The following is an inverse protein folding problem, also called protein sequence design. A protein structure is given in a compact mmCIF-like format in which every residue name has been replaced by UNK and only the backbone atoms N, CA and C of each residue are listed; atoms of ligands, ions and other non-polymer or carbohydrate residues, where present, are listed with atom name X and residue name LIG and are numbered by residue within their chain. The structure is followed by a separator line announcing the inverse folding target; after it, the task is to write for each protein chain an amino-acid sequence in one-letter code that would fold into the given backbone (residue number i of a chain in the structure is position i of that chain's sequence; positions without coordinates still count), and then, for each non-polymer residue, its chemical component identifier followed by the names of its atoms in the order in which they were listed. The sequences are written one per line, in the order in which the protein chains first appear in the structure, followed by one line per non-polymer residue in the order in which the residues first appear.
data_IF_819699155937
#
_entry.id   IF_819699155937
#
_cell.length_a   1.000
_cell.length_b   1.000
_cell.length_c   1.000
_cell.angle_alpha   90.00
_cell.angle_beta   90.00
_cell.angle_gamma   90.00
#
_symmetry.space_group_name_H-M   'P 1'
#
loop_
_entity.id
_entity.type
_entity.pdbx_description
1 polymer ?
#
# COMPACT_ATOMS: atom_id res chain seq x y z
N UNK A 1 18.21 -19.48 -1.42
CA UNK A 1 16.67 -19.05 -1.20
C UNK A 1 16.52 -17.76 -1.24
N UNK A 2 15.75 -16.93 -1.97
CA UNK A 2 15.74 -15.57 -2.72
C UNK A 2 15.00 -14.60 -1.43
N UNK A 3 15.86 -13.53 -0.83
CA UNK A 3 15.59 -12.46 0.05
C UNK A 3 14.54 -11.91 -0.44
N UNK A 4 13.64 -11.06 0.42
CA UNK A 4 12.53 -10.20 -0.04
C UNK A 4 13.38 -8.17 -0.43
N UNK A 5 14.94 -8.64 0.11
CA UNK A 5 15.57 -7.75 -0.38
C UNK A 5 15.88 -8.01 -2.04
N UNK A 6 16.63 -8.89 -2.24
CA UNK A 6 17.02 -9.18 -3.61
C UNK A 6 16.16 -9.01 -4.61
N UNK A 7 14.67 -9.44 -4.03
CA UNK A 7 13.48 -9.77 -4.71
C UNK A 7 12.96 -8.52 -5.06
N UNK A 8 13.00 -7.48 -4.31
CA UNK A 8 12.96 -5.99 -4.51
C UNK A 8 13.47 -5.68 -5.48
N UNK A 9 14.86 -5.85 -5.21
CA UNK A 9 15.51 -5.32 -6.40
C UNK A 9 15.62 -5.51 -7.51
N UNK A 10 14.90 -6.80 -8.13
CA UNK A 10 15.02 -7.34 -9.04
C UNK A 10 13.66 -6.99 -9.72
N UNK A 11 12.72 -6.83 -8.98
CA UNK A 11 11.82 -5.76 -9.84
C UNK A 11 11.73 -4.62 -10.10
N UNK A 12 12.62 -3.56 -8.94
CA UNK A 12 13.18 -2.16 -9.49
C UNK A 12 13.96 -2.55 -10.88
N UNK A 13 14.75 -3.46 -10.66
CA UNK A 13 15.67 -3.56 -11.90
C UNK A 13 14.95 -3.46 -13.47
N UNK A 14 13.79 -4.54 -13.13
CA UNK A 14 12.88 -4.69 -14.23
C UNK A 14 12.04 -3.36 -14.62
N UNK A 15 11.55 -2.56 -13.96
CA UNK A 15 10.87 -1.40 -13.55
C UNK A 15 11.74 0.11 -14.65
N UNK A 16 13.09 -0.44 -14.20
CA UNK A 16 13.90 1.07 -14.59
C UNK A 16 14.13 0.42 -16.11
N UNK A 17 14.48 -0.81 -16.39
CA UNK A 17 14.58 -1.01 -17.78
C UNK A 17 12.94 -0.67 -18.81
N UNK A 18 11.99 -1.28 -18.10
CA UNK A 18 11.08 -0.74 -19.23
C UNK A 18 10.60 0.54 -19.11
N UNK A 19 11.03 1.38 -18.15
CA UNK A 19 11.13 2.58 -18.08
C UNK A 19 11.46 3.40 -19.30
N UNK A 20 13.23 3.28 -19.13
CA UNK A 20 14.20 3.46 -20.20
C UNK A 20 13.77 2.96 -21.31
N UNK A 21 13.36 1.77 -21.97
CA UNK A 21 12.70 1.01 -23.10
C UNK A 21 11.20 2.05 -23.50
N UNK A 22 10.36 2.39 -22.57
CA UNK A 22 9.34 3.44 -22.76
C UNK A 22 9.85 5.23 -22.85
N UNK A 23 10.71 5.45 -22.79
CA UNK A 23 11.41 6.98 -22.60
C UNK A 23 10.59 7.63 -21.39
N UNK A 24 10.57 7.18 -20.21
CA UNK A 24 10.00 7.49 -19.34
C UNK A 24 11.01 7.44 -18.05
N UNK A 25 10.78 8.61 -17.41
CA UNK A 25 11.46 8.71 -15.93
C UNK A 25 11.68 7.49 -14.76
N UNK A 26 12.39 6.64 -14.22
CA UNK A 26 12.07 6.05 -13.44
C UNK A 26 11.60 6.55 -11.92
N UNK A 27 11.57 7.84 -11.55
CA UNK A 27 11.11 8.56 -10.70
C UNK A 27 9.37 8.62 -10.81
N UNK A 28 8.97 8.56 -12.19
CA UNK A 28 7.27 8.70 -12.02
C UNK A 28 6.81 7.48 -11.55
N UNK A 29 7.43 6.31 -11.53
CA UNK A 29 6.57 5.07 -11.31
C UNK A 29 6.96 4.62 -10.26
N UNK A 30 6.08 4.18 -9.33
CA UNK A 30 6.55 3.87 -7.71
C UNK A 30 5.68 2.30 -8.36
N UNK A 31 6.66 1.57 -7.15
CA UNK A 31 6.44 0.13 -6.75
C UNK A 31 5.24 0.05 -5.66
N UNK A 32 4.07 -0.66 -5.82
CA UNK A 32 3.07 -0.71 -4.63
C UNK A 32 3.54 -2.06 -4.54
N UNK A 33 4.13 -2.84 -3.51
CA UNK A 33 3.77 -3.77 -2.97
C UNK A 33 2.52 -4.59 -2.07
N UNK A 34 2.40 -5.59 -2.89
CA UNK A 34 1.05 -6.44 -2.11
C UNK A 34 1.23 -7.02 -1.20
N UNK A 35 0.91 -6.36 0.09
CA UNK A 35 1.46 -7.61 1.37
C UNK A 35 0.36 -8.01 1.85
N UNK A 36 -0.69 -8.28 1.57
CA UNK A 36 -1.62 -8.99 1.88
C UNK A 36 -1.46 -10.91 2.01
N UNK A 37 -1.77 -10.99 3.32
CA UNK A 37 -1.58 -12.27 3.47
C UNK A 37 0.20 -12.91 4.64
N UNK A 38 0.93 -11.49 4.33
CA UNK A 38 2.34 -11.75 4.47
C UNK A 38 2.62 -11.18 6.02
N UNK A 39 2.93 -11.60 7.11
CA UNK A 39 3.41 -10.78 8.42
C UNK A 39 3.65 -9.73 8.28
N UNK A 40 3.96 -8.96 9.60
CA UNK A 40 4.67 -7.71 9.82
C UNK A 40 5.85 -7.93 9.84
N UNK A 41 6.63 -9.22 9.76
CA UNK A 41 7.72 -8.89 9.92
C UNK A 41 8.47 -8.95 8.78
N UNK A 42 7.88 -9.53 7.25
CA UNK A 42 7.91 -9.54 6.13
C UNK A 42 8.06 -8.19 5.64
N UNK A 43 6.79 -7.12 6.27
CA UNK A 43 6.66 -5.98 5.74
C UNK A 43 8.04 -5.37 6.21
N UNK A 44 8.59 -5.31 7.39
CA UNK A 44 9.54 -4.32 8.00
C UNK A 44 10.82 -4.96 7.41
N UNK A 45 11.11 -6.28 6.62
CA UNK A 45 11.90 -6.73 5.85
C UNK A 45 12.37 -5.90 4.49
N UNK A 46 10.92 -5.51 4.03
CA UNK A 46 10.93 -4.81 2.63
C UNK A 46 10.98 -3.12 2.92
N UNK A 47 10.53 -3.00 3.95
CA UNK A 47 10.64 -1.45 4.13
C UNK A 47 12.26 -1.00 4.74
N UNK A 48 13.09 -2.04 5.67
CA UNK A 48 14.78 -1.71 5.37
C UNK A 48 15.36 -2.03 4.46
N UNK A 49 14.67 -2.68 3.17
CA UNK A 49 15.18 -2.58 1.95
C UNK A 49 14.24 -1.50 0.80
N UNK A 50 13.87 -0.37 1.74
CA UNK A 50 13.09 0.72 0.87
C UNK A 50 12.03 0.99 -0.03
N UNK A 51 11.25 -0.28 0.57
CA UNK A 51 9.99 0.00 0.41
C UNK A 51 9.07 0.49 1.15
N UNK A 52 8.25 1.46 0.60
CA UNK A 52 7.46 2.62 1.45
C UNK A 52 5.94 2.54 1.31
N UNK A 53 5.63 1.51 0.03
CA UNK A 53 4.53 1.40 -0.26
C UNK A 53 3.62 0.66 0.09
N UNK A 54 2.65 0.21 0.60
CA UNK A 54 2.34 -1.28 0.69
C UNK A 54 0.19 -1.26 0.56
N UNK A 55 0.12 -2.40 -0.45
CA UNK A 55 -1.56 -2.44 -0.74
C UNK A 55 -1.82 -3.74 0.24
N UNK A 56 -2.79 -3.61 0.65
CA UNK A 56 -3.82 -4.43 1.06
C UNK A 56 -4.98 -4.80 1.15
N UNK A 57 -5.51 -5.91 0.76
CA UNK A 57 -6.70 -6.30 0.50
C UNK A 57 -7.46 -6.49 1.72
N UNK A 58 -7.67 -6.45 2.89
CA UNK A 58 -8.52 -7.18 4.17
C UNK A 58 -8.43 -5.97 5.28
N UNK A 59 -9.33 -5.91 5.90
CA UNK A 59 -9.30 -4.15 6.70
C UNK A 59 -8.53 -4.46 7.86
N UNK A 60 -9.18 -6.02 8.00
CA UNK A 60 -8.67 -6.20 9.90
C UNK A 60 -7.06 -6.47 9.84
N UNK A 61 -6.63 -7.04 8.76
CA UNK A 61 -5.42 -7.58 8.56
C UNK A 61 -4.59 -6.22 8.37
N UNK A 62 -5.03 -5.04 7.38
CA UNK A 62 -4.11 -4.09 7.41
C UNK A 62 -4.36 -3.51 8.30
N UNK A 63 -5.06 -3.14 9.42
CA UNK A 63 -5.09 -2.38 10.64
C UNK A 63 -4.11 -3.01 11.45
N UNK A 64 -4.25 -4.23 11.60
CA UNK A 64 -3.68 -4.66 12.47
C UNK A 64 -1.51 -4.17 11.94
N UNK A 65 -1.17 -4.16 10.84
CA UNK A 65 -0.12 -4.23 9.94
C UNK A 65 0.58 -3.08 10.25
N UNK A 66 -0.58 -1.94 10.07
CA UNK A 66 -0.63 -0.48 10.59
C UNK A 66 0.13 -0.06 11.98
N UNK A 67 -0.59 -1.30 12.83
CA UNK A 67 -0.55 -0.73 13.83
C UNK A 67 1.11 -1.11 14.37
N UNK A 68 1.32 -2.18 14.22
CA UNK A 68 2.27 -3.09 14.53
C UNK A 68 3.67 -2.32 13.54
N UNK A 69 3.47 -1.79 12.57
CA UNK A 69 4.69 -1.19 11.58
C UNK A 69 4.63 0.44 11.59
N UNK A 70 3.69 0.80 13.21
CA UNK A 70 3.64 2.29 13.06
C UNK A 70 4.93 3.24 12.95
N UNK A 71 5.76 3.13 13.41
CA UNK A 71 7.11 3.17 13.67
C UNK A 71 7.95 3.42 12.38
N UNK A 72 7.31 2.98 11.40
CA UNK A 72 8.30 2.92 9.96
C UNK A 72 8.03 3.78 9.21
N UNK A 73 6.64 4.99 9.42
CA UNK A 73 6.43 5.63 8.30
C UNK A 73 5.67 5.65 6.56
N UNK A 74 4.95 4.04 6.60
CA UNK A 74 5.18 3.34 5.48
C UNK A 74 3.77 4.28 4.93
N UNK A 75 3.72 4.19 3.64
CA UNK A 75 2.45 5.07 3.12
C UNK A 75 1.24 3.68 3.11
N UNK A 76 0.20 3.62 3.47
CA UNK A 76 -0.45 2.43 2.83
C UNK A 76 -2.22 2.79 2.62
N UNK A 77 -2.03 1.52 1.09
CA UNK A 77 -2.68 1.76 0.48
C UNK A 77 -4.14 0.83 -0.02
N UNK A 78 -5.47 0.80 0.80
CA UNK A 78 -6.39 -0.06 0.55
C UNK A 78 -6.69 -0.21 -0.94
N UNK A 79 -6.38 -1.39 -1.35
CA UNK A 79 -6.58 -2.14 -2.73
C UNK A 79 -8.08 -2.64 -2.92
N UNK A 80 -8.68 -3.66 -1.81
CA UNK A 80 -9.87 -4.35 -1.95
C UNK A 80 -10.91 -3.89 -2.05
N UNK A 81 -12.25 -4.40 -2.03
CA UNK A 81 -12.91 -4.28 -2.08
C UNK A 81 -13.58 -2.96 -0.59
N UNK A 82 -14.23 -2.25 -0.38
CA UNK A 82 -14.67 -1.52 0.84
C UNK A 82 -15.86 -1.87 0.95
N UNK A 83 -16.42 -2.41 2.45
CA UNK A 83 -17.66 -2.41 2.65
C UNK A 83 -18.31 -0.67 3.41
N UNK A 84 -19.26 -0.39 3.24
CA UNK A 84 -19.56 0.49 3.61
C UNK A 84 -19.55 1.06 5.17
N UNK A 85 -19.63 -0.20 6.09
CA UNK A 85 -19.48 -0.33 7.62
C UNK A 85 -17.60 -0.73 8.35
N UNK A 86 -16.75 -0.56 7.23
CA UNK A 86 -15.76 -0.92 7.49
C UNK A 86 -14.70 0.91 6.76
N UNK A 87 -15.46 1.86 6.35
CA UNK A 87 -15.09 3.18 5.46
C UNK A 87 -14.53 3.95 6.43
N UNK A 88 -15.00 4.30 8.29
CA UNK A 88 -14.14 5.04 8.94
C UNK A 88 -12.94 4.67 9.31
N UNK A 89 -12.69 3.16 9.86
CA UNK A 89 -11.41 2.65 10.02
C UNK A 89 -10.49 3.04 8.84
N UNK A 90 -11.03 2.71 7.48
CA UNK A 90 -9.75 2.68 6.59
C UNK A 90 -10.05 4.22 6.24
N UNK A 91 -10.53 5.62 6.48
CA UNK A 91 -10.46 6.82 5.73
C UNK A 91 -9.18 7.18 7.03
N UNK A 92 -9.29 6.67 8.56
CA UNK A 92 -8.52 7.23 9.54
C UNK A 92 -7.15 6.82 8.83
N UNK A 93 -6.76 5.41 8.73
CA UNK A 93 -5.83 4.87 8.95
C UNK A 93 -4.57 4.82 7.51
N UNK A 94 -5.66 4.41 6.49
CA UNK A 94 -5.04 4.53 5.06
C UNK A 94 -4.55 5.53 4.29
N UNK A 95 -3.69 5.82 3.56
CA UNK A 95 -3.03 7.19 2.94
C UNK A 95 -4.23 6.96 1.65
N UNK A 96 -4.18 5.67 0.83
CA UNK A 96 -4.90 5.63 -0.30
C UNK A 96 -6.26 4.61 -0.30
N UNK A 97 -7.05 5.29 -0.80
CA UNK A 97 -8.19 4.08 -1.31
C UNK A 97 -8.62 3.60 -2.61
N UNK A 98 -8.10 2.78 -3.15
CA UNK A 98 -8.02 2.58 -4.81
C UNK A 98 -9.01 2.24 -5.90
N UNK A 99 -10.22 1.11 -4.84
CA UNK A 99 -11.35 0.69 -5.47
C UNK A 99 -12.52 1.26 -4.55
N UNK A 100 -13.41 2.55 -5.28
CA UNK A 100 -14.60 2.63 -4.86
C UNK A 100 -15.80 2.82 -5.64
N UNK A 101 -16.21 2.05 -5.83
CA UNK A 101 -17.36 1.15 -6.51
C UNK A 101 -18.64 2.12 -6.49
N UNK A 102 -19.13 2.95 -5.63
CA UNK A 102 -20.38 3.38 -5.33
C UNK A 102 -20.14 4.70 -4.46
N UNK A 103 -20.88 5.72 -5.02
CA UNK A 103 -20.89 7.25 -4.65
C UNK A 103 -20.99 7.48 -2.65
N UNK A 104 -21.61 6.54 -2.25
CA UNK A 104 -22.29 6.36 -0.73
C UNK A 104 -20.92 5.38 -0.42
N UNK A 105 -19.62 5.10 -0.34
CA UNK A 105 -18.85 4.90 0.11
C UNK A 105 -18.19 6.06 0.09
N UNK A 106 -17.51 6.80 -1.35
CA UNK A 106 -16.72 8.35 -1.37
C UNK A 106 -17.29 9.01 -0.31
N UNK A 107 -18.41 9.41 -0.36
CA UNK A 107 -19.25 10.33 1.21
C UNK A 107 -18.83 9.41 2.45
N UNK A 108 -18.92 8.20 2.43
CA UNK A 108 -18.23 7.71 3.89
C UNK A 108 -17.67 7.90 4.18
N UNK A 109 -15.93 7.79 3.43
CA UNK A 109 -14.68 8.22 3.41
C UNK A 109 -14.78 9.64 3.58
N UNK A 110 -15.46 10.58 2.55
CA UNK A 110 -14.72 11.81 2.74
C UNK A 110 -15.04 12.25 4.41
N UNK A 111 -15.81 12.10 4.68
CA UNK A 111 -16.87 12.69 5.98
C UNK A 111 -16.17 11.69 7.28
N UNK A 112 -15.50 10.74 6.89
CA UNK A 112 -14.62 10.02 8.17
C UNK A 112 -13.35 10.54 8.54
N UNK A 113 -12.92 10.86 7.26
CA UNK A 113 -11.43 11.57 7.05
C UNK A 113 -11.63 13.15 7.60
N UNK A 114 -12.79 13.93 7.43
CA UNK A 114 -12.76 14.97 7.64
C UNK A 114 -12.22 16.31 6.94
N UNK A 115 -11.67 17.21 7.04
CA UNK A 115 -11.54 18.15 6.30
C UNK A 115 -10.17 18.36 5.97
N UNK A 116 -9.62 16.91 6.50
CA UNK A 116 -7.98 17.04 5.54
C UNK A 116 -7.91 16.93 4.31
#
# INVERSE_FOLDING_TARGET
MTTISANLQAVRARIAAAAELAGRAVEDIRLLAVSKTFPPERLREAAEAGQRAFGENYVQEGLAKIDALGDLGLEWHFIGPLQSNKTRPVAEHFTWVHRIDRLKIAERLAEARGAE
#
